data_IF_187808791704
#
_entry.id   IF_187808791704
#
_cell.length_a   1.000
_cell.length_b   1.000
_cell.length_c   1.000
_cell.angle_alpha   90.00
_cell.angle_beta   90.00
_cell.angle_gamma   90.00
#
_symmetry.space_group_name_H-M   'P 1'
#
loop_
_entity.id
_entity.type
_entity.pdbx_description
1 polymer ?
#
# COMPACT_ATOMS: atom_id res chain seq x y z
N UNK A 1 53.42 -4.50 18.77
CA UNK A 1 53.06 -5.20 18.37
C UNK A 1 51.48 -5.30 18.04
N UNK A 2 51.12 -4.55 19.41
CA UNK A 2 49.92 -4.07 19.90
C UNK A 2 49.25 -2.73 19.01
N UNK A 3 50.16 -1.74 18.72
CA UNK A 3 49.95 -0.48 17.86
C UNK A 3 49.45 -1.05 16.33
N UNK A 4 50.09 -2.11 15.78
CA UNK A 4 49.78 -2.33 14.38
C UNK A 4 48.38 -3.06 13.79
N UNK A 5 48.02 -3.42 15.36
CA UNK A 5 46.59 -4.33 14.83
C UNK A 5 45.88 -3.10 15.12
N UNK A 6 45.52 -1.94 15.33
CA UNK A 6 44.74 -1.19 15.94
C UNK A 6 44.70 -0.32 14.65
N UNK A 7 45.75 -0.55 13.96
CA UNK A 7 45.89 0.60 12.78
C UNK A 7 45.17 0.03 11.69
N UNK A 8 45.36 -1.43 11.55
CA UNK A 8 44.70 -2.37 10.50
C UNK A 8 43.51 -2.41 10.66
N UNK A 9 42.96 -2.36 11.36
CA UNK A 9 41.17 -2.65 11.95
C UNK A 9 40.58 -1.24 11.80
N UNK A 10 41.27 -0.09 12.23
CA UNK A 10 40.92 1.04 11.67
C UNK A 10 41.07 1.78 10.19
N UNK A 11 41.82 1.11 9.62
CA UNK A 11 41.90 0.85 8.01
C UNK A 11 41.10 0.12 7.45
N UNK A 12 40.79 -0.86 7.72
CA UNK A 12 39.87 -2.01 7.45
C UNK A 12 38.02 -1.18 7.69
N UNK A 13 38.09 -1.02 8.55
CA UNK A 13 36.69 -0.55 8.76
C UNK A 13 36.27 1.12 7.94
N UNK A 14 37.28 1.76 7.81
CA UNK A 14 37.36 3.13 6.76
C UNK A 14 37.13 2.54 5.41
N UNK A 15 37.95 1.37 5.01
CA UNK A 15 37.69 1.13 3.48
C UNK A 15 36.02 0.62 3.47
N UNK A 16 35.82 -0.01 4.31
CA UNK A 16 34.79 -0.84 4.67
C UNK A 16 33.30 -0.14 4.14
N UNK A 17 33.32 1.31 5.08
CA UNK A 17 32.25 2.71 5.50
C UNK A 17 32.50 3.05 3.97
N UNK A 18 33.50 3.19 2.93
CA UNK A 18 33.59 3.98 2.09
C UNK A 18 33.02 3.12 1.02
N UNK A 19 33.32 2.00 0.73
CA UNK A 19 32.20 0.79 0.05
C UNK A 19 31.37 1.11 -0.18
N UNK A 20 30.33 0.92 0.95
CA UNK A 20 28.87 1.01 1.81
C UNK A 20 28.63 2.50 1.61
N UNK A 21 29.15 3.68 1.79
CA UNK A 21 28.66 5.22 1.04
C UNK A 21 28.56 5.04 -0.41
N UNK A 22 29.79 4.16 -0.89
CA UNK A 22 29.54 4.29 -2.86
C UNK A 22 28.57 3.96 -3.24
N UNK A 23 28.36 2.39 -2.46
CA UNK A 23 27.12 1.83 -3.41
C UNK A 23 25.86 2.35 -3.31
N UNK A 24 25.36 3.06 -1.83
CA UNK A 24 24.17 4.04 -1.63
C UNK A 24 24.35 4.83 -2.30
N UNK A 25 25.33 5.57 -2.86
CA UNK A 25 25.35 6.65 -3.56
C UNK A 25 25.25 6.23 -5.03
N UNK A 26 25.32 5.09 -5.82
CA UNK A 26 25.22 4.76 -6.93
C UNK A 26 23.97 3.87 -7.42
N UNK A 27 23.50 3.93 -5.99
CA UNK A 27 22.19 3.29 -5.86
C UNK A 27 21.11 4.30 -6.44
N UNK A 28 21.23 5.71 -5.32
CA UNK A 28 20.59 6.79 -5.44
C UNK A 28 20.48 7.10 -6.99
N UNK A 29 21.97 7.29 -7.81
CA UNK A 29 22.15 7.78 -8.99
C UNK A 29 21.13 7.20 -9.63
N UNK A 30 20.92 5.84 -10.04
CA UNK A 30 20.94 4.62 -10.72
C UNK A 30 18.97 4.81 -10.89
N UNK A 31 18.88 5.30 -9.69
CA UNK A 31 16.81 5.61 -9.68
C UNK A 31 16.49 6.60 -10.77
N UNK A 32 15.73 6.87 -11.75
CA UNK A 32 15.43 7.75 -12.44
C UNK A 32 14.40 7.30 -13.04
N UNK A 33 13.43 9.15 -12.85
CA UNK A 33 12.06 8.73 -13.90
C UNK A 33 12.52 9.36 -15.43
N UNK A 34 12.70 8.49 -16.26
CA UNK A 34 13.04 8.57 -17.52
C UNK A 34 11.36 9.83 -18.31
N UNK A 35 10.47 9.28 -17.41
CA UNK A 35 9.31 9.28 -18.60
C UNK A 35 8.17 10.32 -17.05
N UNK A 36 9.28 11.32 -16.86
CA UNK A 36 8.17 12.27 -16.09
C UNK A 36 6.84 12.51 -16.32
N UNK A 37 6.72 13.38 -17.10
CA UNK A 37 5.91 14.01 -17.31
C UNK A 37 4.88 12.79 -17.77
N UNK A 38 4.95 12.04 -18.18
CA UNK A 38 3.77 11.02 -18.14
C UNK A 38 3.50 10.56 -16.72
N UNK A 39 4.24 10.20 -16.31
CA UNK A 39 3.66 9.78 -14.83
C UNK A 39 3.02 11.01 -14.28
N UNK A 40 3.81 12.51 -14.31
CA UNK A 40 3.02 13.81 -13.92
C UNK A 40 1.55 13.91 -14.30
N UNK A 41 1.51 13.56 -15.62
CA UNK A 41 -0.25 13.55 -16.35
C UNK A 41 -1.37 12.62 -15.39
N UNK A 42 -0.52 11.00 -15.34
CA UNK A 42 -1.33 10.37 -14.73
C UNK A 42 -1.51 10.71 -13.26
N UNK A 43 -0.58 10.66 -12.24
CA UNK A 43 -0.37 11.38 -11.19
C UNK A 43 -1.66 12.22 -10.78
N UNK A 44 -1.60 13.17 -11.50
CA UNK A 44 -2.58 14.72 -11.10
C UNK A 44 -4.14 14.01 -11.90
N UNK A 45 -4.31 12.72 -12.46
CA UNK A 45 -5.57 12.47 -12.35
C UNK A 45 -5.83 11.64 -11.10
N UNK A 46 -5.41 11.56 -10.30
CA UNK A 46 -5.67 11.34 -8.69
C UNK A 46 -6.30 12.56 -7.86
N UNK A 47 -7.58 12.60 -8.19
CA UNK A 47 -7.97 14.20 -7.52
C UNK A 47 -8.31 14.00 -6.26
N UNK A 48 -8.70 15.32 -5.58
CA UNK A 48 -9.27 15.10 -3.88
C UNK A 48 -11.00 14.68 -4.45
N UNK A 49 -11.48 15.08 -5.56
CA UNK A 49 -13.18 15.05 -5.53
C UNK A 49 -13.34 13.80 -5.72
N UNK A 50 -12.54 13.14 -6.85
CA UNK A 50 -12.42 11.51 -7.13
C UNK A 50 -12.52 10.67 -5.98
N UNK A 51 -11.29 11.31 -5.34
CA UNK A 51 -11.50 9.85 -3.74
C UNK A 51 -12.49 10.63 -3.18
N UNK A 52 -13.31 11.83 -2.53
CA UNK A 52 -14.08 12.07 -1.89
C UNK A 52 -15.28 11.01 -2.44
N UNK A 53 -15.95 11.13 -3.55
CA UNK A 53 -16.83 10.53 -4.33
C UNK A 53 -16.22 8.95 -3.45
N UNK A 54 -15.84 8.42 -3.99
CA UNK A 54 -15.14 6.62 -3.45
C UNK A 54 -15.53 6.58 -1.77
N UNK A 55 -14.55 7.24 -0.82
CA UNK A 55 -14.33 7.58 0.12
C UNK A 55 -15.94 7.95 0.79
N UNK A 56 -16.97 8.59 0.83
CA UNK A 56 -18.37 9.24 1.12
C UNK A 56 -19.04 7.72 0.78
N UNK A 57 -19.15 7.35 -0.44
CA UNK A 57 -19.87 5.96 -0.60
C UNK A 57 -19.64 4.77 -0.12
N UNK A 58 -17.82 4.76 0.36
CA UNK A 58 -17.69 3.49 1.07
C UNK A 58 -18.28 3.45 2.69
N UNK A 59 -18.01 4.68 3.15
CA UNK A 59 -18.45 4.75 4.80
C UNK A 59 -19.42 5.62 5.14
N UNK A 60 -20.54 5.07 4.15
CA UNK A 60 -22.00 4.96 4.36
C UNK A 60 -22.68 4.02 5.43
N UNK A 61 -23.51 5.07 6.48
CA UNK A 61 -24.13 4.00 7.29
C UNK A 61 -25.07 3.09 6.94
N UNK A 62 -25.35 2.80 5.56
CA UNK A 62 -26.04 1.92 4.49
C UNK A 62 -25.29 0.44 4.71
N UNK A 63 -24.06 0.50 4.49
CA UNK A 63 -23.06 -0.11 4.63
C UNK A 63 -22.40 -0.59 6.64
N UNK A 64 -23.20 -0.41 7.43
CA UNK A 64 -23.03 -0.53 8.93
C UNK A 64 -21.86 -1.30 8.96
N UNK A 65 -20.93 0.28 9.15
CA UNK A 65 -19.74 -0.14 9.16
C UNK A 65 -18.32 -1.34 8.40
N UNK A 66 -19.22 -1.93 7.73
CA UNK A 66 -18.49 -3.03 6.67
C UNK A 66 -18.17 -4.34 7.51
N UNK A 67 -18.54 -4.67 8.73
CA UNK A 67 -17.80 -5.76 9.39
C UNK A 67 -17.36 -7.08 8.40
N UNK A 68 -16.19 -7.75 8.34
CA UNK A 68 -16.28 -8.94 8.07
C UNK A 68 -17.46 -10.30 7.78
N UNK A 69 -17.52 -10.64 6.66
CA UNK A 69 -18.79 -11.32 6.20
C UNK A 69 -20.34 -10.91 6.84
N UNK A 70 -20.44 -9.72 7.14
CA UNK A 70 -21.58 -8.73 6.80
C UNK A 70 -22.37 -8.47 5.48
N UNK A 71 -23.37 -8.39 5.89
CA UNK A 71 -23.96 -7.78 4.30
C UNK A 71 -23.76 -6.21 3.71
N UNK A 72 -22.71 -5.31 5.07
CA UNK A 72 -22.46 -4.10 4.41
C UNK A 72 -20.84 -4.16 3.90
N UNK A 73 -20.25 -5.09 4.56
CA UNK A 73 -18.81 -5.52 3.43
C UNK A 73 -19.27 -6.42 2.27
N UNK A 74 -20.16 -6.67 2.27
CA UNK A 74 -20.23 -7.69 0.97
C UNK A 74 -20.64 -6.24 0.21
N UNK A 75 -21.79 -5.81 0.32
CA UNK A 75 -21.72 -4.87 -0.31
C UNK A 75 -21.07 -3.50 -1.00
N UNK A 76 -19.96 -3.47 -0.08
CA UNK A 76 -18.82 -2.73 -0.66
C UNK A 76 -17.62 -3.61 -1.39
N UNK A 77 -17.70 -4.64 -1.14
CA UNK A 77 -16.59 -5.60 -2.32
C UNK A 77 -17.52 -5.39 -3.59
N UNK A 78 -19.00 -5.67 -3.61
CA UNK A 78 -19.78 -5.31 -5.04
C UNK A 78 -19.29 -4.03 -5.65
N UNK A 79 -19.30 -3.17 -4.73
CA UNK A 79 -19.10 -1.70 -5.15
C UNK A 79 -17.68 -1.68 -6.17
N UNK A 80 -16.62 -1.98 -5.05
CA UNK A 80 -15.43 -2.20 -5.53
C UNK A 80 -15.13 -2.88 -6.99
N UNK A 81 -15.90 -4.06 -7.37
CA UNK A 81 -15.77 -5.02 -7.83
C UNK A 81 -16.72 -4.43 -9.43
N UNK A 82 -17.81 -3.07 -9.01
CA UNK A 82 -18.38 -2.42 -9.74
C UNK A 82 -17.48 -1.63 -10.72
N UNK A 83 -16.65 -0.90 -9.74
CA UNK A 83 -16.13 -0.01 -10.40
C UNK A 83 -14.65 -0.60 -10.98
N UNK A 84 -13.92 -1.26 -10.76
CA UNK A 84 -13.20 -2.31 -11.91
C UNK A 84 -13.51 -2.57 -13.27
N UNK A 85 -14.98 -3.56 -13.10
CA UNK A 85 -15.84 -3.54 -14.20
C UNK A 85 -15.96 -2.34 -15.34
N UNK A 86 -16.37 -1.31 -14.49
CA UNK A 86 -16.65 0.27 -15.77
C UNK A 86 -15.31 0.41 -16.07
N UNK A 87 -14.60 0.29 -16.03
CA UNK A 87 -12.89 0.57 -16.45
C UNK A 87 -12.14 -0.75 -17.17
N UNK A 88 -12.99 -1.72 -16.75
CA UNK A 88 -12.34 -2.72 -17.68
C UNK A 88 -11.10 -3.54 -17.66
N UNK A 89 -10.69 -2.91 -15.90
CA UNK A 89 -9.54 -4.01 -15.45
C UNK A 89 -10.03 -5.59 -14.66
N UNK A 90 -9.93 -6.27 -15.43
CA UNK A 90 -10.22 -7.62 -15.37
C UNK A 90 -9.92 -8.56 -14.17
N UNK A 91 -11.04 -9.31 -13.59
CA UNK A 91 -10.21 -10.34 -12.62
C UNK A 91 -9.19 -11.04 -12.92
N UNK A 92 -8.24 -12.29 -11.76
CA UNK A 92 -7.30 -12.52 -12.85
C UNK A 92 -7.81 -13.79 -13.34
N UNK A 93 -7.23 -14.36 -14.29
CA UNK A 93 -7.38 -15.13 -15.67
C UNK A 93 -7.83 -16.79 -14.99
N UNK A 94 -6.73 -16.93 -14.08
CA UNK A 94 -7.76 -18.19 -12.83
C UNK A 94 -8.55 -18.19 -12.38
N UNK A 95 -9.80 -16.86 -12.48
CA UNK A 95 -10.60 -16.61 -11.60
C UNK A 95 -11.68 -15.92 -12.38
N UNK A 96 -12.98 -16.62 -12.39
CA UNK A 96 -13.83 -16.14 -13.42
C UNK A 96 -14.62 -14.82 -12.88
N UNK A 97 -14.31 -14.56 -11.56
CA UNK A 97 -14.69 -13.15 -11.27
C UNK A 97 -14.01 -12.58 -10.04
N UNK A 98 -14.06 -11.41 -9.28
CA UNK A 98 -13.04 -10.56 -8.57
C UNK A 98 -12.68 -10.93 -7.61
N UNK A 99 -13.49 -12.19 -6.44
CA UNK A 99 -13.33 -12.64 -5.45
C UNK A 99 -12.55 -13.95 -5.32
N UNK A 100 -11.86 -13.83 -4.21
CA UNK A 100 -11.29 -15.02 -3.21
C UNK A 100 -11.75 -14.85 -2.00
N UNK A 101 -12.54 -16.14 -2.22
CA UNK A 101 -13.45 -16.31 -0.57
C UNK A 101 -12.83 -17.00 0.13
N UNK A 102 -12.84 -15.93 1.51
CA UNK A 102 -12.28 -16.64 2.63
C UNK A 102 -13.21 -17.47 3.50
N UNK A 103 -12.88 -18.74 3.73
CA UNK A 103 -14.42 -19.20 3.98
C UNK A 103 -13.98 -19.23 5.43
N UNK A 104 -15.44 -19.74 6.24
CA UNK A 104 -15.27 -19.46 7.49
C UNK A 104 -14.57 -19.89 8.46
N UNK A 105 -14.10 -21.22 8.10
CA UNK A 105 -13.16 -22.41 8.49
C UNK A 105 -11.74 -21.90 8.66
N UNK A 106 -11.69 -20.12 7.83
CA UNK A 106 -10.20 -19.62 8.13
C UNK A 106 -10.35 -18.50 8.82
N UNK A 107 -11.35 -18.07 9.50
CA UNK A 107 -11.86 -17.01 9.88
C UNK A 107 -12.04 -16.91 11.73
N UNK A 108 -11.57 -16.19 12.18
CA UNK A 108 -11.69 -16.57 13.91
C UNK A 108 -13.27 -16.10 14.13
N UNK A 109 -13.50 -16.71 15.44
CA UNK A 109 -14.75 -16.42 16.68
C UNK A 109 -15.94 -16.47 15.57
N UNK A 110 -16.04 -17.93 14.66
CA UNK A 110 -17.59 -17.89 14.23
C UNK A 110 -17.72 -16.59 13.41
N UNK A 111 -16.74 -15.86 12.60
CA UNK A 111 -17.23 -15.07 11.44
C UNK A 111 -17.88 -16.13 10.19
N UNK A 112 -18.69 -15.64 9.20
CA UNK A 112 -19.17 -15.79 8.00
C UNK A 112 -17.74 -15.50 7.32
N UNK A 113 -18.22 -16.22 6.23
CA UNK A 113 -17.29 -16.31 5.01
C UNK A 113 -17.52 -14.84 4.59
N UNK A 114 -16.00 -14.63 3.99
CA UNK A 114 -16.01 -13.14 3.65
C UNK A 114 -15.08 -13.23 2.13
N UNK A 115 -14.55 -12.02 1.48
CA UNK A 115 -13.81 -12.17 0.20
C UNK A 115 -12.85 -11.55 0.67
N UNK A 116 -11.69 -11.14 -0.14
CA UNK A 116 -10.81 -9.91 -0.65
C UNK A 116 -11.28 -10.22 -2.33
N UNK A 117 -11.26 -8.80 -2.76
CA UNK A 117 -11.30 -8.29 -4.10
C UNK A 117 -10.17 -7.87 -4.62
N UNK A 118 -10.16 -8.34 -6.03
CA UNK A 118 -8.71 -8.75 -6.71
C UNK A 118 -8.99 -7.98 -7.96
N UNK A 119 -8.67 -7.57 -8.63
CA UNK A 119 -8.19 -6.61 -9.82
C UNK A 119 -6.92 -7.08 -10.53
N UNK A 120 -7.09 -6.81 -11.68
CA UNK A 120 -5.31 -7.24 -12.49
C UNK A 120 -4.78 -6.28 -13.70
N UNK A 121 -4.10 -6.20 -14.01
CA UNK A 121 -3.63 -5.36 -15.11
C UNK A 121 -1.98 -6.18 -15.47
N UNK A 122 -2.26 -6.61 -16.45
CA UNK A 122 -1.26 -7.37 -17.65
C UNK A 122 -0.17 -7.11 -18.00
N UNK A 123 1.48 -7.07 -17.21
CA UNK A 123 2.21 -6.76 -17.44
C UNK A 123 2.65 -6.47 -19.40
N UNK A 124 3.13 -5.43 -19.93
CA UNK A 124 3.40 -5.62 -21.17
C UNK A 124 4.81 -6.16 -21.63
N UNK A 125 5.82 -6.04 -20.98
CA UNK A 125 7.11 -6.68 -20.87
C UNK A 125 7.56 -7.66 -19.82
N UNK A 126 6.90 -8.05 -18.88
CA UNK A 126 7.08 -8.84 -17.56
C UNK A 126 5.58 -9.64 -17.26
N UNK A 127 4.96 -10.13 -17.43
CA UNK A 127 3.62 -10.61 -16.81
C UNK A 127 3.31 -11.16 -16.17
N UNK A 128 4.43 -12.17 -15.96
CA UNK A 128 4.53 -12.80 -14.77
C UNK A 128 5.53 -12.26 -13.23
N UNK A 129 5.60 -10.94 -13.21
CA UNK A 129 6.17 -10.36 -11.82
C UNK A 129 5.18 -9.13 -11.53
N UNK A 130 5.04 -9.37 -10.55
CA UNK A 130 4.06 -8.60 -9.58
C UNK A 130 3.89 -7.17 -9.35
N UNK A 131 3.60 -6.28 -8.75
CA UNK A 131 3.21 -5.23 -7.98
C UNK A 131 1.76 -5.10 -7.38
N UNK A 132 2.02 -5.48 -5.72
CA UNK A 132 0.48 -5.44 -5.61
C UNK A 132 0.46 -3.88 -4.72
N UNK A 133 -0.95 -3.52 -4.76
CA UNK A 133 -1.47 -2.45 -4.15
C UNK A 133 -2.47 -2.36 -3.79
N UNK A 134 -2.19 -2.82 -2.04
CA UNK A 134 -3.79 -2.87 -1.40
C UNK A 134 -3.82 -2.47 -0.18
N UNK A 135 -4.94 -2.54 0.44
CA UNK A 135 -5.78 -1.75 1.37
C UNK A 135 -6.72 -2.72 1.92
N UNK A 136 -7.09 -2.79 3.06
CA UNK A 136 -8.55 -3.82 3.88
C UNK A 136 -9.86 -2.98 3.36
N UNK A 137 -10.86 -3.74 3.19
CA UNK A 137 -12.33 -3.08 2.77
C UNK A 137 -13.21 -3.12 3.88
N UNK A 138 -13.27 -4.35 4.96
CA UNK A 138 -13.93 -4.26 5.90
C UNK A 138 -13.36 -3.33 7.58
N UNK A 139 -14.20 -3.55 8.07
CA UNK A 139 -13.85 -2.33 9.64
C UNK A 139 -14.96 -2.93 10.28
N UNK A 140 -14.92 -2.70 11.71
CA UNK A 140 -15.84 -2.79 13.06
C UNK A 140 -17.03 -3.08 13.23
N UNK A 141 -17.87 -2.38 12.38
CA UNK A 141 -19.39 -2.50 11.98
C UNK A 141 -20.28 -2.28 13.23
N UNK A 142 -21.17 -2.91 13.75
CA UNK A 142 -21.73 -1.76 14.58
C UNK A 142 -21.53 -2.32 15.84
N UNK A 143 -20.64 -1.48 17.10
CA UNK A 143 -20.76 -1.65 17.92
C UNK A 143 -21.83 -1.34 19.24
N UNK A 144 -22.18 -1.63 20.31
CA UNK A 144 -23.16 -1.20 21.44
C UNK A 144 -24.76 -0.10 20.44
N UNK A 145 -25.00 -0.09 19.08
CA UNK A 145 -25.66 0.07 18.78
C UNK A 145 -25.57 1.47 17.72
N UNK A 146 -23.89 1.80 17.79
CA UNK A 146 -23.20 2.89 16.98
C UNK A 146 -22.50 2.37 15.99
N UNK A 147 -22.48 3.03 14.55
CA UNK A 147 -22.17 2.82 13.63
C UNK A 147 -21.07 2.95 13.48
N UNK A 148 -19.71 2.13 13.36
CA UNK A 148 -18.02 2.73 13.09
C UNK A 148 -18.14 2.39 11.41
N UNK A 149 -18.21 3.96 11.47
CA UNK A 149 -18.03 4.02 9.27
C UNK A 149 -16.56 4.09 8.97
N UNK A 150 -15.50 4.06 9.74
CA UNK A 150 -14.08 3.88 9.38
C UNK A 150 -13.94 4.65 8.42
N UNK A 151 -14.00 5.50 8.14
CA UNK A 151 -13.20 6.58 6.64
C UNK A 151 -12.20 6.96 6.56
N UNK A 152 -11.17 6.86 7.56
CA UNK A 152 -9.67 7.20 7.08
C UNK A 152 -9.43 5.48 7.65
N UNK A 153 -10.51 4.61 8.40
CA UNK A 153 -9.87 2.95 8.69
C UNK A 153 -11.07 2.35 7.75
N UNK A 154 -10.69 1.67 6.59
CA UNK A 154 -9.72 2.06 5.91
C UNK A 154 -10.67 2.70 4.19
N UNK A 155 -11.50 3.19 4.85
CA UNK A 155 -12.04 4.06 3.39
C UNK A 155 -11.05 4.55 2.55
N UNK A 156 -10.18 5.10 3.25
CA UNK A 156 -8.82 6.16 2.86
C UNK A 156 -8.26 5.51 1.74
N UNK A 157 -7.70 4.28 2.22
CA UNK A 157 -6.47 3.33 1.63
C UNK A 157 -7.35 2.21 0.62
N UNK A 158 -8.86 2.23 0.88
CA UNK A 158 -9.86 1.45 -0.37
C UNK A 158 -10.03 2.55 -1.31
N UNK A 159 -10.56 3.46 -1.12
CA UNK A 159 -10.54 4.81 -2.26
C UNK A 159 -8.88 5.19 -2.97
N UNK A 160 -8.23 5.37 -2.36
CA UNK A 160 -6.85 5.45 -2.78
C UNK A 160 -6.54 4.36 -3.69
N UNK A 161 -6.80 3.03 -3.45
CA UNK A 161 -6.27 1.82 -4.36
C UNK A 161 -6.99 2.06 -5.74
N UNK A 162 -8.46 2.37 -5.21
CA UNK A 162 -9.44 2.67 -6.76
C UNK A 162 -8.95 3.43 -7.79
N UNK A 163 -8.65 4.80 -7.14
CA UNK A 163 -8.07 6.14 -8.01
C UNK A 163 -6.81 5.37 -8.14
N UNK A 164 -5.92 4.66 -7.97
CA UNK A 164 -4.52 4.34 -8.29
C UNK A 164 -4.70 3.26 -9.75
N UNK A 165 -5.60 2.64 -9.40
CA UNK A 165 -5.85 1.35 -10.77
C UNK A 165 -6.81 2.30 -11.23
N UNK A 166 -7.05 3.42 -11.85
CA UNK A 166 -8.20 4.01 -12.76
C UNK A 166 -6.98 5.07 -13.59
N UNK A 167 -5.91 6.09 -12.61
CA UNK A 167 -4.85 6.14 -13.50
C UNK A 167 -4.06 5.29 -14.13
N UNK A 168 -3.61 4.37 -13.56
CA UNK A 168 -3.28 3.28 -14.68
C UNK A 168 -3.43 2.86 -15.90
N UNK A 169 -5.41 2.44 -15.69
CA UNK A 169 -5.88 2.31 -16.83
C UNK A 169 -5.89 3.30 -18.15
N UNK A 170 -6.31 4.53 -17.57
CA UNK A 170 -5.90 5.59 -18.13
C UNK A 170 -4.68 5.63 -18.71
N UNK A 171 -3.11 5.48 -18.19
CA UNK A 171 -2.01 5.54 -18.71
C UNK A 171 -2.28 4.41 -20.22
N UNK A 172 -2.61 3.40 -19.55
CA UNK A 172 -2.40 2.05 -20.69
C UNK A 172 -3.00 2.11 -21.81
N UNK A 173 -4.37 2.93 -21.31
CA UNK A 173 -5.39 3.19 -23.03
C UNK A 173 -4.81 4.74 -23.53
N UNK A 174 -3.83 5.28 -23.40
CA UNK A 174 -2.71 6.10 -23.80
C UNK A 174 -1.92 5.66 -24.20
N UNK A 175 -1.29 4.16 -24.59
CA UNK A 175 -0.27 3.48 -24.82
C UNK A 175 1.02 3.73 -23.82
N UNK A 176 0.62 3.92 -22.70
CA UNK A 176 1.60 3.72 -21.28
C UNK A 176 1.12 2.29 -20.34
N UNK A 177 1.56 0.83 -21.30
CA UNK A 177 0.99 0.10 -20.39
C UNK A 177 2.30 -0.17 -19.16
N UNK A 178 2.15 -0.54 -18.18
CA UNK A 178 3.06 -0.74 -17.23
C UNK A 178 3.82 -1.87 -17.94
N UNK A 179 4.81 -2.45 -17.70
CA UNK A 179 5.73 -3.54 -18.16
C UNK A 179 5.45 -4.55 -17.24
N UNK A 180 5.43 -4.56 -16.00
CA UNK A 180 5.20 -5.38 -14.99
C UNK A 180 3.40 -5.69 -14.78
N UNK A 181 2.98 -6.78 -14.50
CA UNK A 181 1.33 -6.69 -14.08
C UNK A 181 1.66 -5.94 -12.62
N UNK A 182 0.57 -5.59 -12.38
CA UNK A 182 -0.25 -4.65 -11.26
C UNK A 182 -1.35 -5.45 -10.59
N UNK A 183 -1.38 -5.81 -9.56
CA UNK A 183 -2.61 -6.41 -8.42
C UNK A 183 -2.96 -5.50 -7.61
N UNK A 184 -4.23 -4.82 -8.24
CA UNK A 184 -5.10 -4.34 -7.17
C UNK A 184 -5.78 -5.78 -6.24
N UNK A 185 -5.70 -4.94 -4.77
CA UNK A 185 -6.01 -6.62 -4.13
C UNK A 185 -6.70 -5.29 -2.67
N UNK A 186 -7.78 -5.66 -2.43
CA UNK A 186 -8.88 -5.36 -1.42
C UNK A 186 -8.96 -6.67 0.11
N UNK A 187 -8.60 -6.39 0.82
CA UNK A 187 -8.55 -7.65 1.49
C UNK A 187 -9.98 -7.05 2.51
N UNK A 188 -9.88 -8.81 2.87
CA UNK A 188 -11.18 -8.97 4.64
C UNK A 188 -10.22 -8.85 5.57
N UNK A 189 -11.30 -8.70 6.61
CA UNK A 189 -10.78 -9.60 8.26
C UNK A 189 -9.38 -9.20 8.35
N UNK A 190 -8.99 -7.83 8.09
CA UNK A 190 -7.42 -7.04 8.87
C UNK A 190 -7.85 -6.84 10.48
N UNK A 191 -9.40 -6.03 10.59
CA UNK A 191 -9.54 -5.54 11.91
C UNK A 191 -9.89 -7.02 13.05
N UNK A 192 -9.58 -7.91 12.37
CA UNK A 192 -10.04 -9.29 13.06
C UNK A 192 -8.21 -10.27 13.41
N UNK A 193 -7.62 -9.63 12.68
CA UNK A 193 -6.11 -9.77 13.04
C UNK A 193 -5.50 -10.10 11.45
N UNK A 194 -5.79 -9.29 10.79
CA UNK A 194 -4.84 -9.66 9.31
C UNK A 194 -5.74 -10.94 8.40
N UNK A 195 -6.45 -11.65 8.80
CA UNK A 195 -7.12 -12.65 8.33
C UNK A 195 -6.80 -13.49 6.40
N UNK A 196 -7.49 -11.94 6.07
CA UNK A 196 -8.15 -12.01 4.61
C UNK A 196 -6.21 -11.89 3.60
N UNK A 197 -5.21 -11.29 3.85
CA UNK A 197 -3.76 -11.19 3.29
C UNK A 197 -3.95 -12.28 3.66
N UNK A 198 -3.68 -12.81 4.82
CA UNK A 198 -3.01 -14.40 5.89
C UNK A 198 -3.43 -15.20 4.13
N UNK A 199 -4.70 -15.45 4.18
CA UNK A 199 -5.27 -16.75 3.63
C UNK A 199 -5.10 -16.18 2.44
N UNK A 200 -4.81 -14.90 1.63
CA UNK A 200 -4.34 -15.05 0.53
C UNK A 200 -2.97 -15.65 -0.11
N UNK A 201 -2.02 -15.26 1.15
CA UNK A 201 -0.70 -15.40 1.21
C UNK A 201 -0.45 -17.08 1.15
N UNK A 202 -1.22 -17.90 1.69
CA UNK A 202 -1.16 -19.29 2.16
C UNK A 202 -1.63 -19.60 0.89
N UNK A 203 -2.94 -18.77 0.23
CA UNK A 203 -3.61 -19.31 -1.03
C UNK A 203 -3.59 -18.55 -2.31
N UNK A 204 -2.04 -18.18 -2.37
CA UNK A 204 -1.64 -17.43 -3.20
C UNK A 204 -2.89 -17.22 -4.87
N UNK A 205 -3.11 -16.33 -5.88
CA UNK A 205 -3.42 -16.66 -6.88
C UNK A 205 -2.39 -16.03 -8.61
N UNK A 206 -1.64 -15.43 -7.67
CA UNK A 206 -0.15 -15.16 -8.60
C UNK A 206 0.70 -15.94 -7.42
N UNK A 207 1.82 -16.63 -7.92
CA UNK A 207 2.80 -16.79 -7.17
C UNK A 207 3.76 -15.60 -6.43
N UNK A 208 4.17 -16.11 -5.18
CA UNK A 208 4.18 -15.25 -4.39
C UNK A 208 5.94 -14.70 -4.66
N UNK A 209 6.91 -15.91 -5.19
CA UNK A 209 8.05 -15.79 -5.52
C UNK A 209 8.26 -14.64 -6.89
N UNK A 210 7.30 -14.17 -7.64
CA UNK A 210 7.15 -13.33 -8.50
C UNK A 210 7.19 -11.87 -8.15
N UNK A 211 6.54 -11.45 -6.79
CA UNK A 211 5.78 -10.25 -6.57
C UNK A 211 6.99 -9.78 -6.44
N UNK A 212 7.50 -8.60 -7.16
CA UNK A 212 8.15 -7.51 -7.06
C UNK A 212 8.59 -7.08 -5.73
N UNK A 213 7.18 -6.24 -5.23
CA UNK A 213 7.03 -5.67 -4.27
C UNK A 213 5.25 -5.45 -3.87
N UNK A 214 4.87 -5.21 -2.55
CA UNK A 214 3.36 -5.04 -1.79
C UNK A 214 3.78 -3.41 -1.39
N UNK A 215 2.70 -2.71 -1.58
CA UNK A 215 2.36 -1.43 -1.36
C UNK A 215 1.01 -1.09 -0.94
N UNK A 216 0.96 -1.43 0.59
CA UNK A 216 -0.18 -1.24 1.53
C UNK A 216 -0.53 0.00 1.74
N UNK A 217 -1.84 0.45 1.66
CA UNK A 217 -2.55 1.80 2.13
C UNK A 217 -3.47 1.51 3.09
N UNK A 218 -3.13 2.10 4.50
CA UNK A 218 -3.93 1.49 5.64
C UNK A 218 -4.26 2.93 6.20
N UNK A 219 -4.87 3.86 6.72
CA UNK A 219 -5.07 4.68 6.89
C UNK A 219 -4.36 6.35 6.20
N UNK A 220 -4.94 7.09 5.16
CA UNK A 220 -3.74 7.90 4.43
C UNK A 220 -4.30 9.15 4.07
N UNK A 221 -5.70 9.18 5.06
CA UNK A 221 -6.64 10.51 4.76
C UNK A 221 -6.76 11.44 6.01
N UNK A 222 -6.03 11.30 7.32
CA UNK A 222 -6.26 12.26 8.43
C UNK A 222 -4.77 12.61 8.83
N UNK A 223 -4.62 13.15 10.17
CA UNK A 223 -3.33 13.67 10.42
C UNK A 223 -3.38 13.26 11.75
N UNK A 224 -2.06 12.98 12.58
CA UNK A 224 -1.97 12.86 13.74
C UNK A 224 -1.63 13.43 14.95
N UNK A 225 -1.71 13.71 15.92
CA UNK A 225 -1.56 14.42 17.11
C UNK A 225 0.19 14.92 17.19
N UNK A 226 0.85 14.33 16.71
CA UNK A 226 2.31 14.42 16.42
C UNK A 226 2.77 15.97 15.09
N UNK A 227 1.85 15.70 14.32
CA UNK A 227 1.83 16.44 12.87
C UNK A 227 0.97 17.54 12.75
N UNK A 228 0.80 18.16 13.95
CA UNK A 228 -0.98 18.90 13.49
C UNK A 228 -0.11 20.12 13.40
N UNK A 229 1.47 20.47 13.46
CA UNK A 229 2.00 21.66 13.02
C UNK A 229 2.79 21.31 11.51
N UNK A 230 2.81 20.67 10.91
CA UNK A 230 3.10 20.15 9.82
C UNK A 230 2.34 18.76 9.15
N UNK A 231 1.28 19.14 8.78
CA UNK A 231 0.42 18.23 7.91
C UNK A 231 1.06 17.72 6.87
N UNK A 232 2.55 18.01 6.16
CA UNK A 232 2.14 17.30 5.02
C UNK A 232 3.19 16.48 5.24
N UNK A 233 3.12 15.04 5.97
CA UNK A 233 3.96 14.47 6.08
C UNK A 233 2.95 13.14 5.93
N UNK A 234 3.77 11.78 5.94
CA UNK A 234 3.39 10.30 5.50
C UNK A 234 4.88 9.29 6.44
N UNK A 235 3.77 8.04 6.94
CA UNK A 235 4.50 7.43 7.90
C UNK A 235 4.93 5.77 6.51
N UNK A 236 6.02 6.02 6.64
CA UNK A 236 6.64 4.62 5.96
C UNK A 236 7.07 3.69 6.37
N UNK A 237 6.53 2.37 6.79
CA UNK A 237 7.12 1.37 7.59
C UNK A 237 7.29 0.32 6.39
N UNK A 238 8.37 -0.50 7.00
CA UNK A 238 8.77 -1.59 5.90
C UNK A 238 9.69 -1.21 5.17
N UNK A 239 9.62 -0.12 4.66
CA UNK A 239 10.36 0.01 3.06
C UNK A 239 12.11 -0.28 2.94
N UNK A 240 12.51 -0.66 4.04
CA UNK A 240 14.12 -0.35 4.10
C UNK A 240 14.31 -2.10 4.58
N UNK A 241 13.35 -3.08 5.18
CA UNK A 241 13.67 -4.05 5.73
C UNK A 241 13.86 -5.17 5.03
N UNK A 242 13.65 -5.23 4.02
CA UNK A 242 13.55 -6.36 2.97
C UNK A 242 14.25 -5.49 1.58
N UNK A 243 14.48 -4.37 1.42
CA UNK A 243 14.58 -3.71 0.23
C UNK A 243 15.55 -2.49 0.20
N UNK A 244 16.83 -2.11 0.34
CA UNK A 244 17.20 -1.10 0.38
C UNK A 244 17.03 0.03 -0.96
N UNK A 245 17.00 -0.88 -1.89
CA UNK A 245 16.30 -0.17 -3.42
C UNK A 245 15.01 0.18 -3.24
N UNK A 246 13.96 -0.13 -2.43
CA UNK A 246 12.80 -0.25 -2.48
C UNK A 246 12.28 1.42 -1.25
N UNK A 247 13.32 2.03 -0.49
CA UNK A 247 13.04 3.15 0.26
C UNK A 247 13.88 3.67 -0.28
N UNK A 248 14.80 3.96 -1.42
CA UNK A 248 15.55 5.05 -2.56
C UNK A 248 14.72 4.71 -3.46
N UNK A 249 13.44 4.14 -3.97
CA UNK A 249 12.92 4.35 -5.26
C UNK A 249 11.37 5.11 -4.09
N UNK A 250 10.87 4.84 -2.99
CA UNK A 250 10.24 5.58 -2.29
C UNK A 250 10.55 7.24 -2.28
N UNK A 251 11.65 7.37 -1.67
CA UNK A 251 12.24 9.05 -1.73
C UNK A 251 12.40 9.75 -2.84
N UNK A 252 12.76 8.85 -3.99
CA UNK A 252 13.01 9.57 -5.51
C UNK A 252 11.53 9.77 -5.72
N UNK A 253 10.86 9.22 -5.95
CA UNK A 253 9.45 9.46 -6.06
C UNK A 253 9.08 10.70 -5.18
N UNK A 254 9.02 10.62 -4.24
CA UNK A 254 8.58 11.85 -3.36
C UNK A 254 9.07 12.99 -3.66
N UNK A 255 10.27 12.96 -3.50
CA UNK A 255 11.55 14.06 -4.45
C UNK A 255 11.37 14.55 -5.50
N UNK A 256 10.45 14.08 -6.09
CA UNK A 256 10.37 14.12 -7.93
C UNK A 256 9.18 14.77 -7.89
N UNK A 257 7.70 14.40 -7.41
CA UNK A 257 6.54 14.68 -7.53
C UNK A 257 5.96 15.25 -6.58
N UNK A 258 5.89 14.73 -5.45
CA UNK A 258 4.88 15.15 -3.99
C UNK A 258 5.33 16.11 -2.91
N UNK A 259 6.74 15.46 -2.23
CA UNK A 259 7.47 16.79 -1.70
C UNK A 259 6.65 16.70 -0.16
N UNK A 260 6.24 15.48 0.52
CA UNK A 260 6.01 15.16 1.98
C UNK A 260 7.18 14.78 2.31
N UNK A 261 6.81 15.25 3.85
CA UNK A 261 7.51 14.60 4.86
C UNK A 261 7.53 13.23 5.31
N UNK A 262 8.62 12.30 4.71
CA UNK A 262 8.38 11.29 5.16
C UNK A 262 9.03 10.76 6.35
N UNK A 263 8.41 9.85 7.09
CA UNK A 263 8.31 9.62 8.32
C UNK A 263 8.93 8.31 8.77
N UNK A 264 9.97 7.85 8.95
CA UNK A 264 10.64 6.20 9.36
C UNK A 264 10.36 6.28 11.03
N UNK A 265 9.69 7.18 11.78
CA UNK A 265 9.98 6.79 13.44
C UNK A 265 9.23 5.27 13.65
N UNK A 266 8.07 4.50 13.25
CA UNK A 266 7.62 3.68 13.37
C UNK A 266 8.42 2.85 12.23
N UNK A 267 9.96 2.82 11.83
CA UNK A 267 10.32 1.64 10.69
C UNK A 267 11.37 0.98 12.07
N UNK A 268 11.73 1.50 13.18
CA UNK A 268 12.73 0.80 14.05
C UNK A 268 12.01 -0.10 14.66
N UNK A 269 13.35 -1.55 15.03
CA UNK A 269 13.26 -2.77 15.18
C UNK A 269 12.46 -2.38 16.96
N UNK A 270 12.69 -1.38 17.20
CA UNK A 270 12.15 -1.37 19.02
C UNK A 270 11.09 -0.41 19.26
N UNK A 271 9.94 -0.11 18.25
CA UNK A 271 8.99 0.89 17.62
C UNK A 271 8.39 -0.12 18.92
N UNK A 272 7.84 0.71 19.97
CA UNK A 272 6.67 0.28 20.95
C UNK A 272 5.44 -0.03 20.97
N UNK A 273 5.02 0.51 19.48
CA UNK A 273 3.62 0.45 18.76
C UNK A 273 3.55 -0.55 18.28
N UNK A 274 5.32 -1.54 17.20
CA UNK A 274 4.77 -2.26 16.87
C UNK A 274 4.06 -2.53 15.42
N UNK A 275 3.95 -1.34 15.11
CA UNK A 275 3.52 -1.07 13.73
C UNK A 275 3.73 -2.13 12.60
N UNK A 276 4.79 -2.20 12.09
CA UNK A 276 5.56 -3.19 11.07
C UNK A 276 4.62 -4.05 11.44
N UNK A 277 4.09 -4.78 11.72
CA UNK A 277 3.15 -5.88 12.82
C UNK A 277 1.56 -6.09 12.43
N UNK A 278 1.10 -4.63 12.12
CA UNK A 278 -0.16 -3.99 12.27
C UNK A 278 -1.13 -4.14 11.19
N UNK A 279 -0.31 -4.30 9.84
CA UNK A 279 -1.02 -4.00 8.78
C UNK A 279 -0.85 -5.29 8.02
N UNK A 280 -2.02 -5.48 6.37
CA UNK A 280 -1.35 -6.59 5.48
C UNK A 280 -0.08 -6.53 5.11
N UNK A 281 0.23 -5.75 4.80
CA UNK A 281 1.77 -5.58 4.46
C UNK A 281 2.23 -7.10 4.94
N UNK A 282 2.29 -7.17 6.33
CA UNK A 282 2.93 -8.10 7.26
C UNK A 282 3.34 -9.63 6.61
N UNK A 283 1.80 -9.78 6.09
CA UNK A 283 1.76 -11.45 5.62
C UNK A 283 2.75 -11.55 4.57
N UNK A 284 3.13 -10.17 3.24
CA UNK A 284 3.65 -10.16 2.60
C UNK A 284 5.25 -10.46 2.97
N UNK A 285 5.57 -9.42 3.95
CA UNK A 285 6.91 -9.32 4.45
C UNK A 285 6.82 -10.72 4.80
N UNK A 286 6.27 -11.90 5.48
CA UNK A 286 6.65 -13.54 5.95
C UNK A 286 7.43 -13.90 5.35
N UNK A 287 7.17 -13.54 3.50
CA UNK A 287 8.00 -14.55 3.09
C UNK A 287 8.78 -13.82 1.99
N UNK A 288 9.20 -12.97 2.57
CA UNK A 288 10.66 -12.07 2.02
C UNK A 288 10.42 -11.22 0.62
N UNK A 289 8.70 -10.68 0.84
CA UNK A 289 8.58 -9.65 -0.21
C UNK A 289 8.50 -8.37 0.21
N UNK A 290 9.42 -7.47 -0.43
CA UNK A 290 9.67 -5.83 -0.15
C UNK A 290 8.46 -5.66 0.28
N UNK A 291 7.96 -4.64 1.00
CA UNK A 291 6.64 -3.76 1.41
C UNK A 291 7.00 -2.28 1.90
N UNK A 292 6.19 -1.84 1.49
CA UNK A 292 5.97 -0.55 1.96
C UNK A 292 4.50 -0.68 2.89
N UNK A 293 4.35 -0.37 4.03
CA UNK A 293 3.22 0.29 4.75
C UNK A 293 3.06 1.93 4.80
N UNK A 294 2.03 2.92 4.19
CA UNK A 294 1.70 3.47 3.93
C UNK A 294 0.30 4.10 4.90
N UNK A 295 1.09 4.93 6.14
CA UNK A 295 0.34 5.25 7.26
C UNK A 295 0.74 6.77 7.67
N UNK A 296 -0.11 7.24 7.90
CA UNK A 296 -0.81 8.82 8.65
C UNK A 296 -0.69 8.75 10.38
N UNK A 297 -0.42 7.94 10.82
CA UNK A 297 -0.73 7.85 12.46
C UNK A 297 -2.57 7.49 12.77
N UNK A 298 -2.08 7.00 14.31
CA UNK A 298 -3.67 7.09 15.12
C UNK A 298 -3.99 8.50 14.93
N UNK A 299 -5.42 8.85 14.73
CA UNK A 299 -5.68 9.89 15.18
C UNK A 299 -6.79 9.97 16.33
N UNK A 300 -7.50 11.21 16.67
CA UNK A 300 -8.02 10.98 18.07
C UNK A 300 -9.75 10.49 17.45
N UNK A 301 -9.93 9.97 16.31
CA UNK A 301 -11.54 9.52 15.94
C UNK A 301 -11.21 8.04 15.39
N UNK A 302 -9.43 7.57 15.63
CA UNK A 302 -9.22 6.26 15.29
C UNK A 302 -9.80 4.98 16.05
N UNK A 303 -10.35 4.26 15.39
CA UNK A 303 -11.51 2.92 16.24
C UNK A 303 -12.72 3.58 17.14
N UNK A 304 -13.02 4.89 16.29
CA UNK A 304 -14.68 5.11 16.87
C UNK A 304 -15.31 5.75 15.88
N UNK A 305 -16.68 5.97 15.77
CA UNK A 305 -17.84 6.19 15.33
C UNK A 305 -17.88 7.19 14.69
N UNK A 306 -16.98 7.83 15.58
CA UNK A 306 -17.08 9.73 14.89
C UNK A 306 -15.69 9.81 14.01
N UNK A 307 -15.13 8.43 13.48
CA UNK A 307 -14.35 8.33 11.84
C UNK A 307 -15.17 8.59 10.88
N UNK A 308 -15.24 9.63 10.09
CA UNK A 308 -16.23 10.05 9.28
C UNK A 308 -16.05 10.69 8.05
N UNK A 309 -16.28 10.44 6.89
CA UNK A 309 -16.00 11.34 5.78
C UNK A 309 -15.77 12.66 5.44
N UNK A 310 -16.88 13.29 6.70
CA UNK A 310 -16.44 14.75 6.36
C UNK A 310 -14.99 15.42 6.99
N UNK A 311 -14.56 14.14 7.79
CA UNK A 311 -13.18 14.93 8.79
C UNK A 311 -11.72 14.52 7.79
N UNK A 312 -12.19 13.65 6.72
CA UNK A 312 -10.75 13.55 6.02
C UNK A 312 -10.34 14.49 5.41
N UNK A 313 -8.86 15.04 5.10
CA UNK A 313 -8.06 15.78 4.54
C UNK A 313 -8.34 15.44 3.01
N UNK A 314 -9.09 15.84 2.40
CA UNK A 314 -9.02 15.27 0.68
C UNK A 314 -8.00 15.82 0.28
N UNK A 315 -7.65 16.60 0.11
CA UNK A 315 -6.11 17.09 -0.58
C UNK A 315 -4.80 16.63 -0.23
N UNK A 316 -5.00 16.16 1.11
CA UNK A 316 -3.74 15.41 1.27
C UNK A 316 -3.69 14.13 1.52
N UNK A 317 -4.70 13.51 1.39
CA UNK A 317 -5.27 11.82 0.30
C UNK A 317 -4.72 11.61 -0.59
N UNK A 318 -5.52 12.91 -1.38
CA UNK A 318 -5.07 13.23 -2.71
C UNK A 318 -3.14 13.02 -2.93
N UNK A 319 -2.49 13.87 -2.66
CA UNK A 319 -1.08 14.03 -2.73
C UNK A 319 -0.93 12.45 -2.09
N UNK A 320 -1.21 11.65 -0.93
CA UNK A 320 -0.40 10.46 -0.60
C UNK A 320 -0.70 9.59 -1.70
N UNK A 321 -1.45 9.75 -2.32
CA UNK A 321 -2.18 8.48 -3.12
C UNK A 321 -1.51 8.78 -4.50
N UNK A 322 -1.08 9.88 -4.72
CA UNK A 322 -0.08 10.39 -6.01
C UNK A 322 0.99 9.78 -5.79
N UNK A 323 1.31 10.09 -4.42
CA UNK A 323 2.85 9.32 -4.17
C UNK A 323 2.93 8.21 -3.99
N UNK A 324 1.89 7.37 -3.69
CA UNK A 324 2.30 5.86 -3.91
C UNK A 324 2.08 5.37 -5.51
N UNK A 325 1.16 6.39 -5.78
CA UNK A 325 1.54 6.15 -7.51
C UNK A 325 2.50 6.24 -8.30
N UNK A 326 3.25 7.40 -7.95
CA UNK A 326 4.54 7.43 -8.54
C UNK A 326 5.38 6.34 -7.96
N UNK A 327 5.34 5.60 -6.76
CA UNK A 327 5.86 4.82 -6.45
C UNK A 327 6.05 3.25 -6.95
N UNK A 328 4.27 2.90 -7.20
CA UNK A 328 3.97 1.95 -8.24
C UNK A 328 4.57 1.86 -9.67
N UNK A 329 4.30 3.07 -10.17
CA UNK A 329 4.87 3.41 -11.59
C UNK A 329 6.28 2.88 -11.93
N UNK A 330 7.00 3.76 -11.25
CA UNK A 330 8.52 3.00 -11.18
C UNK A 330 8.39 1.53 -10.76
N UNK A 331 8.08 0.64 -9.95
CA UNK A 331 8.57 -0.49 -9.69
C UNK A 331 7.90 -1.11 -11.20
N UNK A 332 6.26 -0.71 -11.36
CA UNK A 332 5.84 -1.22 -12.43
C UNK A 332 6.78 -1.03 -13.51
N UNK A 333 7.46 -0.12 -13.92
CA UNK A 333 7.91 0.11 -15.34
C UNK A 333 9.47 0.00 -15.40
N UNK A 334 10.00 -0.24 -14.60
CA UNK A 334 12.02 -0.59 -13.89
C UNK A 334 11.97 -1.18 -15.29
N UNK A 335 13.46 -1.78 -15.41
CA UNK A 335 13.96 -2.31 -16.77
C UNK A 335 14.69 -3.68 -16.04
N UNK A 336 15.18 -3.51 -14.71
CA UNK A 336 15.85 -4.08 -13.52
C UNK A 336 14.53 -4.96 -12.66
N UNK A 337 14.82 -5.80 -12.11
CA UNK A 337 14.11 -6.48 -11.18
C UNK A 337 14.90 -5.97 -9.74
N UNK A 338 13.95 -5.91 -8.70
CA UNK A 338 13.80 -4.80 -7.86
C UNK A 338 14.72 -5.83 -6.16
N UNK A 339 15.97 -4.81 -6.25
CA UNK A 339 16.91 -5.88 -5.06
C UNK A 339 16.57 -6.36 -4.15
N UNK A 340 16.61 -7.41 -3.43
CA UNK A 340 16.01 -7.43 -1.99
C UNK A 340 17.86 -7.26 -1.11
N UNK A 341 18.89 -6.88 -1.59
CA UNK A 341 19.73 -6.22 -0.83
C UNK A 341 19.70 -5.20 -0.17
N UNK A 342 20.14 -5.79 1.39
CA UNK A 342 20.21 -4.61 2.26
C UNK A 342 21.74 -4.18 2.89
N UNK A 343 21.58 -3.06 1.87
CA UNK A 343 22.83 -1.99 2.21
C UNK A 343 23.28 -1.53 3.41
#
# INVERSE_FOLDING_TARGET
MKTLIASVLILVGSCANLRHSEKIKNLKESISYKDKAVVEQYLNSITPEDLELHLKEISQDKYKGRKTGEEGHNQVCDYIRAHYKSLEIQPPVSHSNYYQIVPETALPNNLKASQNVIAYMEGAEYPDEYVYISAHSDHEGIINGEIYNGADDNGSGTAAVLEIAEAFKHAALAGHRPKRSIVFLHVTAEEVGLYGSHYYTQNPIFPLENTTATLNIDMIGRVDPIHKENENYLYLIGADKLSTELHYIAQKANTTFTHLNLDYTYNKDNDPNRYYYRSDHYNFAQYGIPVIFFFNGEHEDYTKPTDTADKINYPLLAERAQFIFATAWYLANSKTSLSREIL
#
